data_IF_796517421674
#
_entry.id   IF_796517421674
#
_cell.length_a   1.000
_cell.length_b   1.000
_cell.length_c   1.000
_cell.angle_alpha   90.00
_cell.angle_beta   90.00
_cell.angle_gamma   90.00
#
_symmetry.space_group_name_H-M   'P 1'
#
loop_
_entity.id
_entity.type
_entity.pdbx_description
1 polymer ?
#
# COMPACT_ATOMS: atom_id res chain seq x y z
N UNK A 1 36.15 19.26 22.70
CA UNK A 1 35.99 17.72 22.76
C UNK A 1 34.59 17.10 23.28
N UNK A 2 34.04 17.65 24.15
CA UNK A 2 32.48 17.76 24.50
C UNK A 2 31.52 17.60 23.24
N UNK A 3 31.66 18.99 22.94
CA UNK A 3 30.61 18.76 21.66
C UNK A 3 30.85 18.05 20.29
N UNK A 4 31.79 17.77 20.44
CA UNK A 4 32.24 16.83 19.68
C UNK A 4 31.44 15.20 19.84
N UNK A 5 31.87 14.89 20.70
CA UNK A 5 31.20 13.71 21.58
C UNK A 5 29.38 13.73 21.55
N UNK A 6 29.03 15.24 21.80
CA UNK A 6 27.95 15.00 21.41
C UNK A 6 27.48 14.99 20.54
N UNK A 7 27.71 15.34 19.34
CA UNK A 7 27.48 15.37 17.50
C UNK A 7 27.91 13.90 17.21
N UNK A 8 28.94 13.19 17.64
CA UNK A 8 29.19 11.79 16.68
C UNK A 8 27.78 11.13 17.62
N UNK A 9 27.37 11.10 19.43
CA UNK A 9 26.13 10.31 19.59
C UNK A 9 24.93 10.94 18.83
N UNK A 10 24.99 12.20 18.66
CA UNK A 10 23.26 12.37 18.23
C UNK A 10 23.59 11.86 16.24
N UNK A 11 24.08 12.33 16.01
CA UNK A 11 24.24 11.17 15.09
C UNK A 11 24.34 9.87 14.66
N UNK A 12 24.77 9.22 15.75
CA UNK A 12 24.74 7.67 16.06
C UNK A 12 23.44 7.47 16.10
N UNK A 13 22.51 8.24 17.22
CA UNK A 13 21.21 7.82 17.33
C UNK A 13 20.67 8.33 16.19
N UNK A 14 20.70 9.35 15.15
CA UNK A 14 20.01 9.65 14.04
C UNK A 14 20.42 8.31 12.59
N UNK A 15 21.44 7.70 13.30
CA UNK A 15 21.51 6.39 11.66
C UNK A 15 20.92 4.95 12.64
N UNK A 16 20.70 5.45 13.70
CA UNK A 16 19.84 3.91 14.63
C UNK A 16 18.37 4.09 14.14
N UNK A 17 17.74 5.56 13.91
CA UNK A 17 16.82 5.44 13.61
C UNK A 17 16.42 5.37 12.44
N UNK A 18 17.27 5.75 11.47
CA UNK A 18 17.44 5.06 10.09
C UNK A 18 17.68 3.74 9.62
N UNK A 19 18.53 3.14 10.25
CA UNK A 19 18.63 1.61 10.36
C UNK A 19 17.63 0.89 10.88
N UNK A 20 16.81 1.61 11.77
CA UNK A 20 15.39 1.01 12.16
C UNK A 20 14.75 1.61 11.35
N UNK A 21 14.24 2.45 10.52
CA UNK A 21 13.39 2.42 9.49
C UNK A 21 14.06 2.07 8.55
N UNK A 22 14.99 1.49 8.14
CA UNK A 22 15.27 1.02 7.01
C UNK A 22 15.31 -1.05 7.22
N UNK A 23 15.65 -1.25 8.64
CA UNK A 23 15.16 -2.84 8.99
C UNK A 23 13.23 -2.94 8.71
N UNK A 24 12.71 -1.52 8.76
CA UNK A 24 11.24 -1.82 8.62
C UNK A 24 11.41 -2.18 6.77
N UNK A 25 12.46 -1.50 6.00
CA UNK A 25 12.10 -2.07 4.55
C UNK A 25 12.02 -3.16 4.60
N UNK A 26 10.25 -4.02 4.03
CA UNK A 26 10.19 -5.69 4.27
C UNK A 26 11.24 -6.33 3.30
N UNK A 27 11.58 -7.34 4.12
CA UNK A 27 12.43 -8.21 2.83
C UNK A 27 10.82 -9.10 2.36
N UNK A 28 11.13 -9.50 1.46
CA UNK A 28 10.06 -10.05 0.06
C UNK A 28 9.14 -10.85 1.15
N UNK A 29 8.90 -11.77 2.03
CA UNK A 29 8.27 -11.95 2.73
C UNK A 29 7.32 -11.13 3.70
N UNK A 30 8.06 -9.72 4.48
CA UNK A 30 7.06 -8.95 4.88
C UNK A 30 6.25 -7.82 3.94
N UNK A 31 6.83 -7.89 2.52
CA UNK A 31 5.98 -7.30 1.05
C UNK A 31 4.71 -8.42 1.04
N UNK A 32 4.99 -9.70 1.09
CA UNK A 32 3.71 -10.53 0.89
C UNK A 32 3.13 -10.11 1.90
N UNK A 33 3.38 -10.25 2.96
CA UNK A 33 2.20 -10.19 3.92
C UNK A 33 1.71 -8.80 4.35
N UNK A 34 2.35 -7.61 3.94
CA UNK A 34 1.52 -6.43 3.90
C UNK A 34 0.83 -6.31 3.05
N UNK A 35 1.07 -6.62 1.59
CA UNK A 35 0.10 -7.16 0.46
C UNK A 35 -1.00 -7.82 0.85
N UNK A 36 -1.27 -9.12 1.41
CA UNK A 36 -1.96 -9.84 1.49
C UNK A 36 -2.96 -9.45 2.70
N UNK A 37 -2.34 -7.94 3.74
CA UNK A 37 -3.36 -7.55 4.80
C UNK A 37 -3.84 -6.39 3.94
N UNK A 38 -2.97 -5.78 3.03
CA UNK A 38 -3.80 -4.48 1.96
C UNK A 38 -5.26 -5.80 1.05
N UNK A 39 -5.06 -6.38 0.92
CA UNK A 39 -5.75 -7.15 0.09
C UNK A 39 -6.82 -7.01 0.61
N UNK A 40 -6.96 -8.24 2.17
CA UNK A 40 -7.65 -8.80 3.32
C UNK A 40 -8.56 -7.12 3.35
N UNK A 41 -7.51 -5.98 4.00
CA UNK A 41 -8.06 -4.99 4.81
C UNK A 41 -9.15 -3.81 3.44
N UNK A 42 -8.27 -4.00 2.60
CA UNK A 42 -9.72 -3.56 0.94
C UNK A 42 -11.18 -4.39 0.71
N UNK A 43 -10.67 -5.38 0.81
CA UNK A 43 -12.10 -6.44 0.77
C UNK A 43 -13.11 -5.97 1.82
N UNK A 44 -12.31 -5.97 2.99
CA UNK A 44 -13.16 -5.62 4.34
C UNK A 44 -14.09 -4.25 3.97
N UNK A 45 -12.95 -3.35 3.40
CA UNK A 45 -13.89 -2.32 4.17
C UNK A 45 -15.03 -2.00 3.01
N UNK A 46 -15.03 -2.54 1.42
CA UNK A 46 -15.88 -3.04 0.47
C UNK A 46 -16.79 -3.90 0.64
N UNK A 47 -16.63 -4.47 1.66
CA UNK A 47 -17.59 -6.05 2.09
C UNK A 47 -17.70 -6.65 0.97
N UNK A 48 -16.57 -7.20 0.21
CA UNK A 48 -16.41 -8.28 -0.80
C UNK A 48 -15.92 -9.17 -0.38
N UNK A 49 -15.37 -10.26 -0.54
CA UNK A 49 -14.75 -11.95 -0.20
C UNK A 49 -13.32 -11.31 -0.89
N UNK A 50 -12.30 -11.79 -0.25
CA UNK A 50 -11.06 -11.79 -1.68
C UNK A 50 -11.06 -12.39 -2.83
N UNK A 51 -11.66 -13.91 -2.60
CA UNK A 51 -12.00 -14.37 -4.05
C UNK A 51 -12.73 -13.92 -5.00
N UNK A 52 -13.69 -12.78 -4.53
CA UNK A 52 -14.32 -11.73 -5.81
C UNK A 52 -12.97 -10.78 -5.66
N UNK A 53 -12.14 -10.28 -4.96
CA UNK A 53 -11.03 -9.61 -5.84
C UNK A 53 -10.04 -10.53 -6.35
N UNK A 54 -9.92 -11.61 -6.60
CA UNK A 54 -9.29 -12.70 -7.42
C UNK A 54 -9.65 -12.77 -8.86
N UNK A 55 -11.04 -13.03 -8.40
CA UNK A 55 -11.91 -13.59 -9.84
C UNK A 55 -12.08 -12.34 -10.52
N UNK A 56 -12.54 -12.95 -11.90
CA UNK A 56 -13.06 -11.96 -12.90
C UNK A 56 -14.32 -10.83 -12.96
N UNK A 57 -14.72 -10.99 -11.70
CA UNK A 57 -16.03 -10.41 -11.27
C UNK A 57 -15.47 -8.55 -11.71
N UNK A 58 -16.67 -8.00 -11.80
CA UNK A 58 -16.51 -6.69 -12.34
C UNK A 58 -17.70 -5.37 -11.57
N UNK A 59 -17.90 -6.00 -10.98
CA UNK A 59 -18.76 -4.88 -9.72
C UNK A 59 -17.94 -3.82 -9.44
N UNK A 60 -19.03 -2.78 -9.24
CA UNK A 60 -17.98 -1.74 -8.90
C UNK A 60 -17.50 -1.63 -7.70
N UNK A 61 -18.11 -2.53 -6.54
CA UNK A 61 -16.97 -2.22 -5.38
C UNK A 61 -15.87 -3.54 -5.39
N UNK A 62 -16.02 -4.48 -6.62
CA UNK A 62 -14.92 -5.05 -6.61
C UNK A 62 -13.38 -4.34 -7.46
N UNK A 63 -13.91 -3.89 -8.63
CA UNK A 63 -13.31 -3.51 -9.02
C UNK A 63 -12.40 -2.45 -8.86
N UNK A 64 -13.33 -1.13 -7.51
CA UNK A 64 -12.50 -0.32 -6.52
C UNK A 64 -11.58 -0.78 -5.76
N UNK A 65 -11.75 -2.07 -5.20
CA UNK A 65 -10.85 -2.80 -3.76
C UNK A 65 -9.62 -2.98 -4.89
N UNK A 66 -9.63 -2.99 -5.82
CA UNK A 66 -8.66 -3.42 -7.09
C UNK A 66 -7.80 -2.20 -7.20
N UNK A 67 -8.15 -1.38 -7.20
CA UNK A 67 -7.62 0.11 -8.05
C UNK A 67 -7.50 0.69 -6.82
N UNK A 68 -7.58 1.09 -5.25
CA UNK A 68 -7.11 0.93 -4.35
C UNK A 68 -6.31 0.35 -3.98
N UNK A 69 -6.15 -1.36 -3.90
CA UNK A 69 -4.52 -2.01 -4.28
C UNK A 69 -3.56 -1.31 -4.42
N UNK A 70 -3.94 -1.67 -6.09
CA UNK A 70 -2.88 -0.93 -6.77
C UNK A 70 -2.28 0.29 -6.63
N UNK A 71 -2.99 1.68 -6.19
CA UNK A 71 -2.81 2.84 -5.62
C UNK A 71 -1.93 2.71 -4.40
N UNK A 72 -2.28 2.25 -3.62
CA UNK A 72 -2.03 1.81 -2.06
C UNK A 72 -0.36 0.88 -2.28
N UNK A 73 -0.46 -0.84 -2.77
CA UNK A 73 0.70 -0.92 -3.36
C UNK A 73 1.91 0.09 -3.91
N UNK A 74 1.37 0.83 -5.01
CA UNK A 74 2.77 1.50 -5.51
C UNK A 74 2.83 2.85 -5.31
N UNK A 75 2.32 3.80 -4.33
CA UNK A 75 2.35 4.66 -4.40
C UNK A 75 2.89 4.52 -2.56
N UNK A 76 2.56 3.68 -1.66
CA UNK A 76 2.89 4.01 -0.02
C UNK A 76 3.71 3.03 -0.28
N UNK A 77 3.63 1.53 -0.38
CA UNK A 77 3.86 0.42 -0.35
C UNK A 77 5.72 0.34 -1.02
N UNK A 78 6.33 1.40 -1.98
CA UNK A 78 6.66 1.15 -3.01
C UNK A 78 7.07 0.33 -4.27
N UNK A 79 6.15 -0.84 -3.77
CA UNK A 79 5.88 -1.63 -4.76
C UNK A 79 5.65 -1.24 -6.49
N UNK A 80 6.39 -2.18 -7.35
CA UNK A 80 6.95 -1.84 -8.80
C UNK A 80 5.47 -2.32 -9.03
N UNK A 81 5.15 -1.97 -10.81
CA UNK A 81 3.98 -2.26 -11.23
C UNK A 81 4.02 -3.66 -11.68
N UNK A 82 4.84 -4.09 -11.93
CA UNK A 82 5.51 -5.02 -12.62
C UNK A 82 4.64 -6.30 -10.99
N UNK A 83 5.72 -6.21 -9.96
CA UNK A 83 5.33 -6.98 -9.11
C UNK A 83 4.13 -6.83 -8.89
N UNK A 84 3.28 -6.27 -8.53
CA UNK A 84 1.75 -5.89 -8.25
C UNK A 84 0.88 -6.61 -9.06
N UNK A 85 1.31 -6.47 -10.50
CA UNK A 85 1.01 -7.25 -11.30
C UNK A 85 1.12 -8.54 -11.42
N UNK A 86 2.07 -9.38 -11.41
CA UNK A 86 2.08 -10.74 -10.80
C UNK A 86 1.31 -11.00 -9.89
N UNK A 87 1.37 -10.65 -8.89
CA UNK A 87 0.60 -11.05 -7.47
C UNK A 87 -0.67 -10.73 -7.54
N UNK A 88 -1.36 -10.14 -9.20
CA UNK A 88 -2.55 -10.15 -9.42
C UNK A 88 -3.07 -10.87 -10.43
N UNK A 89 -2.03 -11.35 -10.88
CA UNK A 89 -1.98 -11.95 -12.42
C UNK A 89 -2.87 -11.12 -13.70
N UNK A 90 -2.33 -9.56 -13.51
CA UNK A 90 -2.57 -8.83 -14.33
C UNK A 90 -1.55 -8.37 -14.90
N UNK A 91 -1.90 -7.47 -16.27
CA UNK A 91 -0.61 -6.77 -17.12
C UNK A 91 -0.27 -5.77 -16.14
N UNK A 92 1.14 -4.62 -16.18
CA UNK A 92 1.11 -3.69 -15.71
C UNK A 92 0.85 -2.57 -16.25
N UNK A 93 0.02 -2.57 -17.36
CA UNK A 93 -0.96 -1.56 -17.88
C UNK A 93 -2.07 -1.36 -17.28
N UNK A 94 -2.65 -2.29 -16.75
CA UNK A 94 -4.23 -2.90 -16.24
C UNK A 94 -3.41 -2.02 -14.60
N UNK A 95 -2.37 -2.35 -14.22
CA UNK A 95 -1.70 -1.49 -12.82
C UNK A 95 -2.04 0.11 -12.51
N UNK A 96 -0.84 0.35 -13.17
CA UNK A 96 -0.98 1.86 -14.05
C UNK A 96 -2.82 2.43 -14.04
N UNK A 97 -3.33 1.93 -15.15
CA UNK A 97 -4.84 2.51 -15.40
C UNK A 97 -5.38 2.26 -13.91
N UNK A 98 -5.76 1.23 -12.93
CA UNK A 98 -6.84 1.08 -11.68
C UNK A 98 -5.96 2.26 -10.82
N UNK A 99 -4.36 1.91 -10.79
CA UNK A 99 -3.94 3.33 -9.88
C UNK A 99 -3.65 4.91 -9.72
N UNK A 100 -3.80 5.19 -11.43
CA UNK A 100 -4.37 6.59 -11.60
C UNK A 100 -5.75 6.57 -11.53
N UNK A 101 -6.62 6.04 -12.04
CA UNK A 101 -8.25 5.52 -11.97
C UNK A 101 -8.50 5.79 -10.22
N UNK A 102 -8.04 5.65 -9.17
CA UNK A 102 -7.81 5.40 -7.95
C UNK A 102 -7.81 6.80 -7.39
N UNK A 103 -6.64 7.26 -7.96
CA UNK A 103 -5.84 8.73 -7.40
C UNK A 103 -6.87 10.13 -8.27
N UNK A 104 -7.47 9.89 -9.16
CA UNK A 104 -8.68 10.69 -9.55
C UNK A 104 -9.90 10.87 -8.89
N UNK A 105 -10.18 9.44 -8.39
CA UNK A 105 -11.59 9.32 -7.31
C UNK A 105 -11.13 9.62 -5.81
N UNK A 106 -10.11 9.62 -5.42
CA UNK A 106 -9.76 10.27 -4.04
C UNK A 106 -9.63 11.81 -4.08
N UNK A 107 -9.29 12.78 -5.51
CA UNK A 107 -9.48 13.79 -5.95
C UNK A 107 -10.93 14.04 -5.60
N UNK A 108 -11.45 13.79 -6.19
CA UNK A 108 -12.88 13.94 -6.34
C UNK A 108 -13.82 13.52 -5.09
N UNK A 109 -13.66 12.33 -4.83
CA UNK A 109 -14.49 12.27 -3.67
C UNK A 109 -16.17 11.87 -3.51
N UNK A 110 -16.34 11.74 -4.82
CA UNK A 110 -17.73 11.76 -5.09
C UNK A 110 -18.88 10.70 -4.16
N UNK A 111 -18.08 9.67 -3.75
CA UNK A 111 -18.38 8.46 -3.36
C UNK A 111 -18.54 8.01 -2.15
N UNK A 112 -17.50 8.81 -1.81
CA UNK A 112 -17.26 8.66 -0.06
C UNK A 112 -15.44 7.77 -0.36
N UNK A 113 -14.93 7.58 -1.45
CA UNK A 113 -13.70 6.40 -1.49
C UNK A 113 -12.69 6.98 -0.46
N UNK A 114 -12.21 8.82 0.13
CA UNK A 114 -11.33 8.93 0.70
C UNK A 114 -11.55 8.06 2.14
N UNK A 115 -12.65 7.84 2.70
CA UNK A 115 -13.17 6.98 3.89
C UNK A 115 -13.10 5.46 3.71
N UNK A 116 -12.86 5.23 2.71
CA UNK A 116 -12.53 3.49 2.59
C UNK A 116 -10.84 3.71 2.20
N UNK A 117 -9.89 4.62 1.54
CA UNK A 117 -8.76 4.62 1.54
C UNK A 117 -8.34 4.46 3.08
N UNK A 118 -8.49 5.83 3.50
CA UNK A 118 -8.65 6.11 5.34
C UNK A 118 -8.34 4.99 6.20
N UNK A 119 -9.49 4.46 6.32
CA UNK A 119 -9.97 2.94 6.80
C UNK A 119 -8.76 1.68 6.44
N UNK A 120 -8.36 2.06 5.45
CA UNK A 120 -7.76 0.53 4.80
C UNK A 120 -6.21 0.96 5.57
N UNK A 121 -5.67 2.47 4.93
CA UNK A 121 -4.54 2.72 6.10
C UNK A 121 -4.20 2.78 6.84
N UNK A 122 -5.29 3.11 7.86
CA UNK A 122 -5.48 3.23 9.57
C UNK A 122 -5.11 1.53 9.98
N UNK A 123 -5.87 1.16 9.44
CA UNK A 123 -5.15 -0.80 9.39
C UNK A 123 -4.17 -1.34 8.99
N UNK A 124 -3.78 -0.36 8.40
CA UNK A 124 -2.13 -0.83 7.71
C UNK A 124 -0.89 -0.44 8.40
N UNK A 125 -1.26 0.53 9.27
CA UNK A 125 -0.44 1.37 10.42
C UNK A 125 -0.46 0.88 11.66
N UNK A 126 -1.69 0.01 12.19
CA UNK A 126 -1.32 -0.80 13.23
C UNK A 126 -0.37 -1.69 13.19
#
# INVERSE_FOLDING_TARGET
MENILKEIQSLRERIEKLEQRASVIPTTQNLRKKFDLLVQESCKALSITQMDFYNAGRTRDVVLARHMVFYIATMHMGLAVTDVGRRVKKDHSTIIHGRNAFSDLLDTNKFGERDYYNSVMNALLQ
#
